data_IF_798376541918
#
_entry.id   IF_798376541918
#
_cell.length_a   1.000
_cell.length_b   1.000
_cell.length_c   1.000
_cell.angle_alpha   90.00
_cell.angle_beta   90.00
_cell.angle_gamma   90.00
#
_symmetry.space_group_name_H-M   'P 1'
#
loop_
_entity.id
_entity.type
_entity.pdbx_description
1 polymer ?
#
# COMPACT_ATOMS: atom_id res chain seq x y z
N UNK A 1 -38.50 17.44 27.79
CA UNK A 1 -37.45 16.74 26.74
C UNK A 1 -36.95 15.14 26.82
N UNK A 2 -37.72 14.41 26.50
CA UNK A 2 -37.43 12.82 27.07
C UNK A 2 -36.02 12.68 26.52
N UNK A 3 -35.18 12.60 27.70
CA UNK A 3 -33.94 11.78 27.49
C UNK A 3 -33.73 10.27 27.57
N UNK A 4 -34.55 9.65 26.24
CA UNK A 4 -34.35 8.62 25.75
C UNK A 4 -32.85 7.81 25.73
N UNK A 5 -32.38 7.35 26.88
CA UNK A 5 -31.19 6.39 27.19
C UNK A 5 -30.99 5.63 25.35
N UNK A 6 -30.08 5.77 24.32
CA UNK A 6 -29.93 5.01 23.53
C UNK A 6 -29.61 3.86 24.11
N UNK A 7 -30.27 2.78 23.73
CA UNK A 7 -30.03 1.38 23.79
C UNK A 7 -28.38 1.14 23.42
N UNK A 8 -27.43 0.01 23.95
CA UNK A 8 -26.67 -0.16 23.60
C UNK A 8 -26.34 -0.67 22.21
N UNK A 9 -27.71 -0.86 21.58
CA UNK A 9 -27.60 -1.44 20.16
C UNK A 9 -27.61 -0.33 18.96
N UNK A 10 -28.15 0.89 19.81
CA UNK A 10 -28.64 2.08 18.85
C UNK A 10 -26.57 2.79 18.81
N UNK A 11 -25.95 2.97 20.30
CA UNK A 11 -25.09 3.58 20.09
C UNK A 11 -23.75 2.85 19.58
N UNK A 12 -23.70 1.06 19.42
CA UNK A 12 -23.46 0.20 18.58
C UNK A 12 -23.30 0.39 16.99
N UNK A 13 -24.29 0.62 16.66
CA UNK A 13 -24.54 0.93 15.37
C UNK A 13 -24.54 2.50 14.84
N UNK A 14 -24.60 3.38 16.02
CA UNK A 14 -24.35 4.68 15.62
C UNK A 14 -22.50 4.42 15.32
N UNK A 15 -21.88 4.05 16.57
CA UNK A 15 -20.18 4.13 16.02
C UNK A 15 -19.83 3.38 14.81
N UNK A 16 -20.43 1.75 14.87
CA UNK A 16 -20.52 1.44 13.32
C UNK A 16 -20.38 1.85 12.10
N UNK A 17 -21.72 3.05 12.15
CA UNK A 17 -21.95 4.20 10.66
C UNK A 17 -20.38 4.62 10.62
N UNK A 18 -20.34 5.86 12.07
CA UNK A 18 -19.32 6.73 11.91
C UNK A 18 -18.10 5.99 11.78
N UNK A 19 -17.76 4.66 11.82
CA UNK A 19 -16.33 3.82 11.20
C UNK A 19 -16.65 3.90 10.00
N UNK A 20 -17.77 3.42 9.45
CA UNK A 20 -17.52 3.60 7.52
C UNK A 20 -17.70 4.67 7.42
N UNK A 21 -18.49 5.56 7.85
CA UNK A 21 -18.99 7.05 7.13
C UNK A 21 -17.52 7.84 6.85
N UNK A 22 -17.15 7.96 8.39
CA UNK A 22 -15.54 8.29 8.22
C UNK A 22 -14.35 8.22 7.50
N UNK A 23 -14.32 6.35 7.24
CA UNK A 23 -13.59 6.33 5.96
C UNK A 23 -14.25 6.77 4.88
N UNK A 24 -14.95 6.64 4.59
CA UNK A 24 -15.08 6.54 2.65
C UNK A 24 -15.25 8.36 2.44
N UNK A 25 -15.49 9.00 3.83
CA UNK A 25 -15.26 10.42 3.70
C UNK A 25 -14.27 10.74 3.35
N UNK A 26 -13.23 10.03 4.32
CA UNK A 26 -11.60 10.81 3.89
C UNK A 26 -11.23 10.32 3.28
N UNK A 27 -11.75 9.29 2.67
CA UNK A 27 -10.86 8.49 1.24
C UNK A 27 -11.39 9.58 -0.09
N UNK A 28 -12.88 9.93 0.28
CA UNK A 28 -12.90 10.66 -0.93
C UNK A 28 -12.63 12.02 -0.76
N UNK A 29 -12.20 12.53 0.19
CA UNK A 29 -11.26 13.76 0.07
C UNK A 29 -10.36 13.64 -0.41
N UNK A 30 -9.55 13.11 0.40
CA UNK A 30 -7.98 12.57 0.19
C UNK A 30 -8.02 12.26 -1.81
N UNK A 31 -8.76 11.44 -2.57
CA UNK A 31 -8.65 10.95 -3.41
C UNK A 31 -9.56 12.22 -4.43
N UNK A 32 -9.97 13.40 -4.02
CA UNK A 32 -10.27 14.47 -5.08
C UNK A 32 -9.21 15.11 -4.78
N UNK A 33 -8.55 15.53 -3.85
CA UNK A 33 -6.75 16.75 -3.44
C UNK A 33 -6.08 15.55 -4.21
N UNK A 34 -5.96 14.28 -4.39
CA UNK A 34 -4.42 13.55 -5.14
C UNK A 34 -5.14 13.53 -6.34
N UNK A 35 -6.30 13.82 -7.36
CA UNK A 35 -6.75 14.04 -8.56
C UNK A 35 -6.50 15.67 -8.36
N UNK A 36 -6.58 16.40 -8.30
CA UNK A 36 -6.75 17.81 -8.49
C UNK A 36 -4.91 18.31 -8.91
N UNK A 37 -3.95 17.28 -7.86
CA UNK A 37 -2.63 17.46 -7.61
C UNK A 37 -2.47 16.71 -8.91
N UNK A 38 -2.80 15.61 -9.36
CA UNK A 38 -2.58 14.96 -10.60
C UNK A 38 -2.95 15.68 -11.91
N UNK A 39 -3.50 16.45 -11.69
CA UNK A 39 -4.18 17.67 -12.74
C UNK A 39 -3.23 18.79 -13.24
N UNK A 40 -2.77 19.46 -11.27
CA UNK A 40 -2.11 20.41 -11.54
C UNK A 40 -0.45 19.80 -12.47
N UNK A 41 -0.13 18.42 -11.93
CA UNK A 41 0.99 17.91 -12.50
C UNK A 41 1.01 17.42 -13.98
N UNK A 42 0.00 17.88 -14.74
CA UNK A 42 -0.50 17.19 -16.13
C UNK A 42 -0.33 16.20 -16.17
N UNK A 43 -0.90 15.15 -15.48
CA UNK A 43 -0.96 13.52 -15.53
C UNK A 43 -2.56 13.42 -15.82
N UNK A 44 -2.69 12.35 -16.65
CA UNK A 44 -4.38 11.88 -16.92
C UNK A 44 -4.80 11.60 -15.82
N UNK A 45 -5.94 12.22 -15.63
CA UNK A 45 -7.35 11.93 -14.37
C UNK A 45 -7.28 10.66 -14.54
N UNK A 46 -8.12 10.21 -15.63
CA UNK A 46 -8.54 8.69 -16.31
C UNK A 46 -7.24 8.05 -15.68
N UNK A 47 -5.82 8.10 -15.52
CA UNK A 47 -4.80 7.44 -14.73
C UNK A 47 -4.73 7.30 -13.35
N UNK A 48 -4.72 8.40 -13.04
CA UNK A 48 -4.89 9.30 -11.51
C UNK A 48 -5.65 8.07 -11.06
N UNK A 49 -7.02 8.16 -11.63
CA UNK A 49 -8.12 7.61 -10.65
C UNK A 49 -8.13 6.31 -10.50
N UNK A 50 -7.61 5.91 -11.60
CA UNK A 50 -7.60 4.13 -11.32
C UNK A 50 -6.71 3.69 -10.46
N UNK A 51 -5.54 4.27 -10.28
CA UNK A 51 -4.58 4.60 -9.17
C UNK A 51 -4.84 4.43 -7.72
N UNK A 52 -5.17 5.58 -7.40
CA UNK A 52 -5.89 5.85 -6.05
C UNK A 52 -6.92 4.82 -5.68
N UNK A 53 -8.13 4.53 -6.63
CA UNK A 53 -8.75 3.23 -6.57
C UNK A 53 -8.23 2.26 -5.83
N UNK A 54 -7.42 1.80 -6.79
CA UNK A 54 -6.45 0.58 -6.82
C UNK A 54 -5.98 0.73 -5.12
N UNK A 55 -5.07 2.20 -4.98
CA UNK A 55 -4.64 2.14 -3.77
C UNK A 55 -5.69 2.03 -2.63
N UNK A 56 -6.77 2.28 -2.54
CA UNK A 56 -7.64 1.88 -1.47
C UNK A 56 -8.42 0.91 -1.40
N UNK A 57 -8.07 -0.04 -2.68
CA UNK A 57 -8.65 -1.02 -2.03
C UNK A 57 -7.73 -2.11 -1.26
N UNK A 58 -6.12 -2.01 -1.98
CA UNK A 58 -4.73 -2.25 -1.25
C UNK A 58 -5.28 -2.13 -0.25
N UNK A 59 -5.36 -0.90 0.46
CA UNK A 59 -5.52 -0.90 1.76
C UNK A 59 -6.35 -1.27 2.33
N UNK A 60 -7.56 -1.40 2.21
CA UNK A 60 -8.66 -1.78 2.82
C UNK A 60 -8.26 -3.56 2.64
N UNK A 61 -7.59 -4.40 2.42
CA UNK A 61 -7.61 -5.65 1.98
C UNK A 61 -6.40 -6.23 2.70
N UNK A 62 -5.10 -5.84 2.95
CA UNK A 62 -4.47 -5.30 3.78
C UNK A 62 -3.34 -6.96 4.29
N UNK A 63 -2.52 -6.76 4.03
CA UNK A 63 -1.70 -8.26 3.65
C UNK A 63 -0.04 -8.20 4.12
N UNK A 64 0.49 -9.60 3.85
CA UNK A 64 2.22 -9.96 4.73
C UNK A 64 2.54 -8.98 3.23
N UNK A 65 2.28 -9.05 1.96
CA UNK A 65 3.12 -7.89 1.27
C UNK A 65 3.35 -6.61 1.52
N UNK A 66 2.47 -5.64 1.96
CA UNK A 66 2.51 -4.69 2.74
C UNK A 66 3.95 -4.43 3.60
N UNK A 67 4.41 -5.64 3.93
CA UNK A 67 5.56 -5.55 5.60
C UNK A 67 6.62 -5.30 4.49
N UNK A 68 6.67 -6.41 3.38
CA UNK A 68 7.32 -6.81 2.73
C UNK A 68 7.38 -5.59 1.44
N UNK A 69 6.66 -4.92 1.08
CA UNK A 69 6.69 -3.70 0.05
C UNK A 69 7.45 -2.79 0.92
N UNK A 70 7.20 -2.20 2.24
CA UNK A 70 7.89 -1.38 3.15
C UNK A 70 9.45 -1.47 3.32
N UNK A 71 9.79 -2.68 3.52
CA UNK A 71 11.31 -2.98 3.53
C UNK A 71 11.83 -2.62 2.32
N UNK A 72 11.40 -2.82 0.98
CA UNK A 72 11.54 -2.72 -0.33
C UNK A 72 11.97 -1.07 -0.67
N UNK A 73 10.62 -0.71 -0.10
CA UNK A 73 10.55 1.02 -0.60
C UNK A 73 11.54 1.90 0.80
N UNK A 74 11.86 1.09 1.46
CA UNK A 74 13.15 1.75 2.34
C UNK A 74 14.35 1.69 1.96
N UNK A 75 14.52 0.50 1.12
CA UNK A 75 15.54 0.23 0.46
C UNK A 75 15.51 1.00 -0.44
N UNK A 76 15.01 0.94 -1.15
CA UNK A 76 14.89 1.85 -2.77
C UNK A 76 15.02 3.71 -2.60
N UNK A 77 14.75 4.22 -1.52
CA UNK A 77 14.44 5.59 -0.87
C UNK A 77 15.84 5.71 -0.16
N UNK A 78 16.98 5.01 0.53
CA UNK A 78 17.97 4.83 0.95
C UNK A 78 19.09 5.06 -0.05
N UNK A 79 19.16 3.52 -1.00
CA UNK A 79 20.40 3.25 -1.33
C UNK A 79 20.50 3.10 -2.92
N UNK A 80 18.53 3.45 -3.58
CA UNK A 80 18.28 3.33 -4.56
C UNK A 80 18.12 1.89 -5.03
N UNK A 81 18.07 2.12 -6.69
CA UNK A 81 18.42 0.41 -7.35
C UNK A 81 19.38 -0.17 -7.42
N UNK A 82 19.61 -1.54 -6.01
CA UNK A 82 20.87 -1.92 -6.00
C UNK A 82 20.85 -3.53 -6.29
N UNK A 83 22.17 -4.14 -7.51
CA UNK A 83 21.88 -4.89 -7.72
C UNK A 83 21.88 -6.38 -6.78
N UNK A 84 22.18 -6.17 -5.60
CA UNK A 84 21.85 -6.95 -5.02
C UNK A 84 20.80 -7.24 -3.88
N UNK A 85 19.70 -6.50 -4.36
CA UNK A 85 18.81 -6.16 -4.01
C UNK A 85 18.29 -7.35 -3.47
N UNK A 86 17.66 -8.26 -4.06
CA UNK A 86 17.18 -9.91 -3.79
C UNK A 86 18.03 -10.83 -2.67
N UNK A 87 19.54 -10.48 -2.42
CA UNK A 87 20.34 -11.01 -1.75
C UNK A 87 20.36 -10.39 -0.15
N UNK A 88 19.78 -8.73 -0.28
CA UNK A 88 19.52 -8.28 1.19
C UNK A 88 18.06 -8.78 1.35
N UNK A 89 17.29 -8.85 0.52
CA UNK A 89 15.62 -9.02 1.48
C UNK A 89 15.48 -10.49 1.14
N UNK A 90 16.17 -11.43 0.89
CA UNK A 90 16.70 -12.55 1.21
C UNK A 90 16.75 -12.88 3.16
N UNK A 91 16.05 -13.65 3.71
CA UNK A 91 16.20 -14.22 4.94
C UNK A 91 16.90 -14.98 5.11
N UNK A 92 18.48 -15.33 5.32
CA UNK A 92 19.01 -16.35 5.17
C UNK A 92 18.88 -17.70 6.14
N UNK A 93 18.64 -17.22 7.17
CA UNK A 93 18.36 -18.09 8.31
C UNK A 93 16.93 -19.02 7.44
N UNK A 94 15.97 -18.69 6.84
CA UNK A 94 15.02 -19.51 6.06
C UNK A 94 15.55 -20.01 5.17
N UNK A 95 16.73 -19.47 4.44
CA UNK A 95 17.34 -19.64 3.18
C UNK A 95 17.79 -20.82 3.21
N UNK A 96 18.48 -20.88 4.40
CA UNK A 96 19.80 -21.80 4.18
C UNK A 96 19.40 -23.51 5.02
N UNK A 97 18.06 -23.47 5.76
CA UNK A 97 17.41 -24.44 6.24
C UNK A 97 16.73 -25.28 4.88
N UNK A 98 16.25 -24.58 4.03
CA UNK A 98 15.64 -25.44 2.45
C UNK A 98 16.36 -26.08 2.39
N UNK A 99 15.78 -27.01 1.27
CA UNK A 99 16.13 -27.84 0.09
C UNK A 99 16.94 -27.04 -0.83
N UNK A 100 17.36 -27.74 -2.06
CA UNK A 100 18.06 -26.75 -2.83
C UNK A 100 16.54 -26.57 -3.62
N UNK A 101 15.62 -27.22 -4.52
CA UNK A 101 14.25 -27.40 -5.00
C UNK A 101 13.54 -26.16 -4.64
N UNK A 102 13.65 -26.07 -3.17
CA UNK A 102 12.74 -24.77 -1.85
C UNK A 102 13.65 -24.05 -2.42
N UNK A 103 14.68 -23.92 -2.37
CA UNK A 103 15.25 -22.42 -2.35
C UNK A 103 15.04 -21.68 -4.01
N UNK A 104 14.97 -22.64 -5.05
CA UNK A 104 14.81 -22.27 -6.29
C UNK A 104 13.58 -21.18 -6.39
N UNK A 105 12.64 -22.25 -5.84
CA UNK A 105 11.17 -21.83 -5.71
C UNK A 105 11.36 -20.68 -4.93
N UNK A 106 11.64 -20.65 -3.82
CA UNK A 106 11.91 -19.10 -2.93
C UNK A 106 12.99 -18.07 -3.51
N UNK A 107 13.50 -18.01 -4.24
CA UNK A 107 14.16 -16.97 -4.84
C UNK A 107 13.21 -16.69 -6.17
N UNK A 108 12.56 -17.50 -6.73
CA UNK A 108 11.83 -17.30 -8.01
C UNK A 108 10.45 -16.41 -7.37
N UNK A 109 9.61 -16.84 -6.26
CA UNK A 109 8.82 -15.92 -5.46
C UNK A 109 9.25 -14.64 -4.89
N UNK A 110 10.36 -14.53 -4.47
CA UNK A 110 11.13 -13.53 -3.87
C UNK A 110 11.05 -12.38 -5.29
N UNK A 111 12.00 -12.94 -6.24
CA UNK A 111 12.02 -12.32 -7.54
C UNK A 111 10.93 -11.38 -7.71
N UNK A 112 9.80 -12.14 -8.17
CA UNK A 112 8.37 -12.01 -8.46
C UNK A 112 7.74 -10.60 -7.29
N UNK A 113 8.17 -10.84 -5.81
CA UNK A 113 7.48 -9.92 -5.00
C UNK A 113 8.41 -8.59 -4.97
N UNK A 114 9.83 -8.53 -5.39
CA UNK A 114 10.03 -7.55 -5.73
C UNK A 114 10.14 -6.88 -7.01
N UNK A 115 9.85 -7.42 -7.83
CA UNK A 115 9.15 -6.93 -9.42
C UNK A 115 7.97 -5.94 -8.96
N UNK A 116 6.73 -6.62 -8.49
CA UNK A 116 5.85 -6.60 -8.10
C UNK A 116 5.83 -4.91 -7.29
N UNK A 117 6.69 -4.92 -6.02
CA UNK A 117 6.96 -4.21 -5.38
C UNK A 117 7.43 -2.89 -6.10
N UNK A 118 8.27 -3.29 -7.04
CA UNK A 118 9.65 -2.03 -7.82
C UNK A 118 7.86 -1.26 -8.30
N UNK A 119 7.07 -2.45 -9.32
CA UNK A 119 6.12 -1.24 -10.57
C UNK A 119 5.28 -0.63 -9.30
N UNK A 120 4.71 -1.12 -8.52
CA UNK A 120 4.14 0.26 -7.80
C UNK A 120 4.87 1.08 -7.06
N UNK A 121 6.11 1.26 -6.36
CA UNK A 121 6.95 2.01 -6.29
C UNK A 121 7.54 3.23 -7.13
N UNK A 122 7.35 2.55 -8.32
CA UNK A 122 7.52 3.81 -9.34
C UNK A 122 6.00 4.20 -9.96
N UNK A 123 4.95 3.59 -9.86
CA UNK A 123 3.89 3.88 -9.70
C UNK A 123 3.69 5.64 -8.85
N UNK A 124 3.80 4.95 -7.52
CA UNK A 124 3.92 5.58 -6.47
C UNK A 124 4.95 7.59 -6.67
N UNK A 125 6.19 6.56 -7.27
CA UNK A 125 7.03 8.24 -7.79
C UNK A 125 6.45 8.90 -8.48
N UNK A 126 5.55 7.93 -9.78
CA UNK A 126 4.87 8.70 -10.99
C UNK A 126 3.67 10.02 -10.38
N UNK A 127 2.84 9.49 -9.39
CA UNK A 127 1.72 9.86 -9.41
C UNK A 127 1.64 10.86 -7.82
N UNK A 128 2.57 10.66 -6.40
CA UNK A 128 2.70 11.47 -5.62
C UNK A 128 3.94 12.21 -5.93
N UNK A 129 4.96 12.49 -6.53
CA UNK A 129 5.94 13.00 -7.01
C UNK A 129 7.15 12.04 -6.06
N UNK A 130 8.37 12.42 -6.74
CA UNK A 130 9.78 12.15 -5.82
C UNK A 130 9.69 12.33 -4.30
N UNK A 131 9.14 11.65 -2.82
CA UNK A 131 9.92 12.01 -1.76
C UNK A 131 10.94 12.72 -1.81
N UNK A 132 10.85 14.08 -1.52
CA UNK A 132 12.49 14.97 -0.94
C UNK A 132 13.38 13.99 -0.21
N UNK A 133 14.31 13.70 -0.76
CA UNK A 133 15.63 12.68 -0.18
C UNK A 133 15.81 14.13 1.12
#
# INVERSE_FOLDING_TARGET
>A
MSNQQKSFRSIAREAKARLKSGFWENAKDNFTDEIERARENGMSESRACRYFAGKVTCSIRGGDDDLFYEKVRRMLLTDGEVSDALARLTDREEYDSLTYEDKQRYMLNLSERYLKALERFRRECEFEGKPRR
#
